data_IF_490650072436
#
_entry.id   IF_490650072436
#
_cell.length_a   1.000
_cell.length_b   1.000
_cell.length_c   1.000
_cell.angle_alpha   90.00
_cell.angle_beta   90.00
_cell.angle_gamma   90.00
#
_symmetry.space_group_name_H-M   'P 1'
#
loop_
_entity.id
_entity.type
_entity.pdbx_description
1 polymer ?
#
# COMPACT_ATOMS: atom_id res chain seq x y z
N UNK A 1 21.12 36.26 -5.58
CA UNK A 1 22.20 35.39 -5.46
C UNK A 1 21.32 34.08 -5.71
N UNK A 2 21.40 33.27 -6.25
CA UNK A 2 20.67 31.55 -6.40
C UNK A 2 21.61 31.14 -5.45
N UNK A 3 20.96 30.76 -4.24
CA UNK A 3 21.11 30.04 -3.85
C UNK A 3 21.60 28.42 -3.80
N UNK A 4 22.47 28.17 -4.32
CA UNK A 4 22.91 26.83 -4.56
C UNK A 4 22.50 25.46 -3.75
N UNK A 5 20.76 24.68 -4.57
CA UNK A 5 20.45 23.55 -3.68
C UNK A 5 22.06 22.94 -3.25
N UNK A 6 21.68 22.18 -1.64
CA UNK A 6 22.50 20.74 -1.40
C UNK A 6 22.37 19.80 -2.37
N UNK A 7 23.46 19.00 -3.03
CA UNK A 7 23.37 18.14 -3.92
C UNK A 7 22.60 16.83 -2.90
N UNK A 8 22.26 15.76 -3.76
CA UNK A 8 21.63 14.51 -2.81
C UNK A 8 23.26 13.96 -1.84
N UNK A 9 22.67 13.95 -0.61
CA UNK A 9 23.77 13.21 0.41
C UNK A 9 23.67 12.12 0.28
N UNK A 10 22.68 11.68 -0.55
CA UNK A 10 22.75 9.87 -0.68
C UNK A 10 22.58 8.98 0.69
N UNK A 11 22.38 9.77 1.69
CA UNK A 11 22.30 9.02 2.80
C UNK A 11 21.07 9.49 3.80
N UNK A 12 20.32 8.34 4.09
CA UNK A 12 19.40 8.25 5.30
C UNK A 12 19.20 9.55 6.16
N UNK A 13 18.52 10.30 6.21
CA UNK A 13 18.93 11.55 7.39
C UNK A 13 18.25 10.75 8.36
N UNK A 14 17.15 10.09 8.38
CA UNK A 14 16.30 9.64 9.65
C UNK A 14 16.83 8.28 10.46
N UNK A 15 17.63 7.68 9.43
CA UNK A 15 18.37 6.59 10.41
C UNK A 15 19.50 6.76 10.94
N UNK A 16 20.74 7.87 10.56
CA UNK A 16 21.64 8.21 11.18
C UNK A 16 21.28 9.17 12.30
N UNK A 17 19.84 9.70 12.37
CA UNK A 17 19.46 10.58 13.78
C UNK A 17 19.04 9.78 14.68
N UNK A 18 18.70 8.46 14.44
CA UNK A 18 18.10 7.88 15.69
C UNK A 18 19.08 6.63 15.85
N UNK A 19 19.61 6.72 17.60
CA UNK A 19 20.42 6.04 17.82
C UNK A 19 19.77 4.90 19.03
N UNK A 20 19.36 3.96 18.28
CA UNK A 20 19.07 2.97 19.58
C UNK A 20 19.48 2.79 21.15
N UNK A 21 18.98 2.68 22.21
CA UNK A 21 19.61 2.47 23.77
C UNK A 21 19.66 0.77 24.18
N UNK A 22 19.25 -0.51 23.14
CA UNK A 22 19.72 -1.72 22.87
C UNK A 22 20.43 -2.17 21.58
N UNK A 23 21.10 -3.56 21.75
CA UNK A 23 22.06 -3.75 20.43
C UNK A 23 21.04 -4.76 20.09
N UNK A 24 21.57 -4.89 18.43
CA UNK A 24 21.02 -6.18 17.80
C UNK A 24 20.37 -5.74 16.71
N UNK A 25 20.68 -6.59 15.73
CA UNK A 25 20.28 -6.42 14.19
C UNK A 25 19.15 -6.75 14.06
N UNK A 26 18.51 -5.46 13.82
CA UNK A 26 17.02 -6.00 12.87
C UNK A 26 17.31 -6.52 11.57
N UNK A 27 17.08 -7.25 10.69
CA UNK A 27 17.18 -7.43 9.47
C UNK A 27 15.90 -7.17 8.30
N UNK A 28 16.06 -6.42 7.41
CA UNK A 28 15.36 -5.96 6.53
C UNK A 28 15.26 -6.28 5.79
N UNK A 29 14.04 -6.90 5.00
CA UNK A 29 13.62 -7.44 3.53
C UNK A 29 12.72 -7.08 2.83
N UNK A 30 13.17 -7.60 1.38
CA UNK A 30 11.64 -7.14 0.39
C UNK A 30 11.84 -8.39 -0.42
N UNK A 31 11.08 -9.20 -1.17
CA UNK A 31 10.94 -9.99 -2.02
C UNK A 31 10.77 -9.39 -3.24
N UNK A 32 10.52 -7.72 -3.18
CA UNK A 32 10.30 -6.82 -4.40
C UNK A 32 11.81 -6.27 -4.62
N UNK A 33 13.41 -6.51 -3.62
CA UNK A 33 14.42 -5.92 -4.09
C UNK A 33 14.88 -7.26 -4.50
N UNK A 34 15.77 -7.67 -5.29
CA UNK A 34 15.88 -8.13 -6.23
C UNK A 34 17.55 -8.34 -5.62
N UNK A 35 18.48 -9.72 -5.84
CA UNK A 35 20.21 -9.99 -5.26
C UNK A 35 20.76 -8.70 -5.86
N UNK A 36 20.37 -7.88 -6.91
CA UNK A 36 20.83 -6.88 -7.55
C UNK A 36 20.59 -5.64 -6.27
N UNK A 37 19.60 -5.94 -6.02
CA UNK A 37 19.51 -4.70 -4.74
C UNK A 37 18.05 -3.36 -5.69
N UNK A 38 17.86 -4.06 -6.84
CA UNK A 38 16.76 -2.98 -7.77
C UNK A 38 15.22 -3.43 -6.95
N UNK A 39 14.46 -2.67 -7.18
CA UNK A 39 12.76 -2.15 -6.72
C UNK A 39 12.33 -2.71 -7.79
N UNK A 40 11.57 -3.60 -7.60
CA UNK A 40 10.18 -4.24 -8.89
C UNK A 40 9.46 -2.64 -9.37
N UNK A 41 9.61 -2.43 -10.55
CA UNK A 41 8.51 -0.90 -11.03
C UNK A 41 7.39 -1.46 -10.95
N UNK A 42 6.89 -1.97 -10.07
CA UNK A 42 5.10 -1.97 -9.88
C UNK A 42 5.22 -1.57 -8.82
N UNK A 43 6.31 -0.57 -7.83
CA UNK A 43 6.18 0.26 -7.03
C UNK A 43 6.33 1.36 -7.25
N UNK A 44 6.86 1.66 -8.71
CA UNK A 44 6.87 3.52 -9.69
C UNK A 44 5.02 3.97 -9.34
N UNK A 45 5.18 4.89 -9.50
CA UNK A 45 4.07 5.66 -9.97
C UNK A 45 4.20 5.70 -11.23
N UNK A 46 4.80 5.16 -12.41
CA UNK A 46 4.81 5.01 -13.72
C UNK A 46 3.83 3.30 -13.84
N UNK A 47 4.09 2.96 -12.52
CA UNK A 47 2.71 1.44 -12.86
C UNK A 47 2.15 1.33 -11.86
N UNK A 48 1.94 0.67 -10.77
CA UNK A 48 0.89 0.45 -9.93
C UNK A 48 0.49 0.95 -8.81
N UNK A 49 1.92 1.84 -8.49
CA UNK A 49 2.13 2.53 -7.19
C UNK A 49 1.98 1.69 -6.10
N UNK A 50 1.92 0.38 -6.17
CA UNK A 50 1.74 -0.34 -4.88
C UNK A 50 2.78 -0.05 -4.34
N UNK A 51 2.41 -0.49 -2.60
CA UNK A 51 3.42 -0.71 -1.87
C UNK A 51 4.06 -1.81 -1.72
N UNK A 52 5.46 -1.58 -1.51
CA UNK A 52 6.34 -3.11 -1.16
C UNK A 52 5.91 -4.20 -0.23
N UNK A 53 5.97 -5.09 -0.70
CA UNK A 53 6.24 -6.23 0.61
C UNK A 53 7.53 -6.10 1.64
N UNK A 54 7.31 -6.05 3.03
CA UNK A 54 8.34 -6.49 3.74
C UNK A 54 8.39 -7.14 4.60
N UNK A 55 9.24 -7.87 5.65
CA UNK A 55 9.26 -8.82 6.21
C UNK A 55 10.32 -8.52 6.91
N UNK A 56 10.52 -8.94 8.15
CA UNK A 56 11.70 -8.73 9.02
C UNK A 56 12.06 -9.59 10.49
N UNK A 57 13.37 -9.82 10.79
CA UNK A 57 13.85 -10.60 11.74
C UNK A 57 14.76 -10.11 12.62
N UNK A 58 14.92 -10.06 14.08
CA UNK A 58 15.49 -9.51 14.97
C UNK A 58 15.07 -9.70 16.17
N UNK A 59 15.72 -8.54 17.18
CA UNK A 59 15.63 -8.83 18.06
C UNK A 59 14.20 -8.69 18.95
N UNK A 60 13.89 -9.55 19.94
CA UNK A 60 12.48 -9.57 20.74
C UNK A 60 12.25 -8.22 21.67
N UNK A 61 10.74 -7.79 21.79
CA UNK A 61 10.63 -6.90 22.97
C UNK A 61 10.12 -5.45 21.83
N UNK A 62 9.89 -5.42 21.21
CA UNK A 62 9.51 -4.28 20.62
C UNK A 62 7.88 -4.02 20.86
N UNK A 63 7.56 -3.06 21.48
CA UNK A 63 5.67 -3.04 21.65
C UNK A 63 4.91 -2.91 20.54
N UNK A 64 6.16 -1.90 19.56
CA UNK A 64 5.49 -1.31 18.07
C UNK A 64 6.65 -1.38 17.19
N UNK A 65 6.42 -1.16 15.89
CA UNK A 65 7.26 -1.08 15.09
C UNK A 65 7.12 0.30 14.13
N UNK A 66 8.56 1.19 13.71
CA UNK A 66 7.43 2.55 12.90
C UNK A 66 8.74 2.28 11.87
N UNK A 67 8.17 2.55 10.16
CA UNK A 67 8.44 1.96 8.93
C UNK A 67 8.97 3.90 8.49
N UNK A 68 10.11 4.32 8.25
CA UNK A 68 10.29 5.59 7.22
C UNK A 68 11.03 4.94 6.13
N UNK A 69 10.21 5.58 4.91
CA UNK A 69 11.15 5.12 3.44
C UNK A 69 11.40 6.38 2.99
N UNK A 70 12.35 6.73 2.73
CA UNK A 70 12.93 8.04 1.95
C UNK A 70 13.87 7.95 1.02
N UNK A 71 13.96 8.96 0.33
CA UNK A 71 14.94 8.56 -1.17
C UNK A 71 15.17 10.32 -0.68
N UNK A 72 16.71 10.47 -0.46
CA UNK A 72 17.58 11.07 -0.24
C UNK A 72 18.53 11.69 -1.71
N UNK A 73 18.41 11.15 -2.91
CA UNK A 73 18.79 11.83 -4.04
C UNK A 73 17.93 12.21 -5.08
N UNK A 74 16.63 12.34 -4.16
CA UNK A 74 15.57 12.99 -5.15
C UNK A 74 16.42 14.73 -5.22
N UNK A 75 15.42 15.87 -6.45
CA UNK A 75 16.60 16.93 -6.25
C UNK A 75 15.77 17.75 -5.48
N UNK A 76 15.80 17.49 -3.80
CA UNK A 76 15.41 18.70 -2.98
C UNK A 76 16.22 19.17 -1.39
N UNK A 77 15.73 19.99 -0.86
CA UNK A 77 16.50 20.33 0.09
C UNK A 77 16.17 19.38 1.14
N UNK A 78 15.27 18.44 1.47
CA UNK A 78 15.28 17.05 2.50
C UNK A 78 14.40 16.03 1.36
N UNK A 79 15.08 14.87 1.89
CA UNK A 79 14.77 13.55 1.33
C UNK A 79 13.25 13.49 0.96
N UNK A 80 13.04 12.46 -0.08
CA UNK A 80 11.30 12.97 0.22
C UNK A 80 11.02 11.68 0.86
N UNK A 81 9.91 11.48 1.90
CA UNK A 81 8.99 10.85 2.40
C UNK A 81 8.08 9.96 1.33
N UNK A 82 8.13 8.73 1.16
CA UNK A 82 7.58 7.65 0.26
C UNK A 82 6.75 7.23 0.83
N UNK A 83 7.05 6.75 2.47
CA UNK A 83 6.06 5.97 3.28
C UNK A 83 6.50 6.60 4.99
N UNK A 84 5.47 6.67 5.79
CA UNK A 84 5.34 6.37 6.77
C UNK A 84 4.60 5.81 7.65
N UNK A 85 5.00 4.66 8.70
CA UNK A 85 4.29 4.21 9.70
C UNK A 85 4.86 4.14 10.86
N UNK A 86 3.72 4.02 11.74
CA UNK A 86 4.13 3.67 12.89
C UNK A 86 3.01 2.87 13.52
N UNK A 87 3.14 2.28 15.12
CA UNK A 87 2.41 1.41 15.71
C UNK A 87 1.67 0.13 15.23
N UNK A 88 2.68 -0.28 14.51
CA UNK A 88 2.70 -1.40 13.14
C UNK A 88 2.89 -2.71 14.91
N UNK A 89 2.17 -3.54 15.04
CA UNK A 89 1.94 -4.31 16.09
C UNK A 89 3.37 -4.83 16.56
N UNK A 90 3.99 -5.25 17.46
CA UNK A 90 4.87 -6.04 17.75
C UNK A 90 5.56 -7.55 17.66
N UNK A 91 4.66 -8.15 17.77
CA UNK A 91 4.33 -9.07 16.68
C UNK A 91 4.03 -9.33 15.37
N UNK A 92 3.90 -8.02 14.55
CA UNK A 92 3.61 -8.43 13.43
C UNK A 92 5.88 -8.74 13.03
N UNK A 93 5.40 -9.40 11.85
CA UNK A 93 7.18 -9.68 11.15
C UNK A 93 7.48 -9.31 10.02
N UNK A 94 6.18 -8.82 8.93
CA UNK A 94 5.87 -8.87 7.90
C UNK A 94 4.58 -7.98 7.26
N UNK A 95 4.88 -7.17 6.66
CA UNK A 95 3.55 -6.54 5.80
C UNK A 95 3.39 -6.89 4.41
N UNK A 96 2.27 -7.03 4.12
CA UNK A 96 1.65 -7.60 2.78
C UNK A 96 2.38 -6.26 1.92
N UNK A 97 2.42 -6.35 0.73
CA UNK A 97 2.17 -5.22 -0.15
C UNK A 97 0.96 -4.74 -1.04
N UNK A 98 0.83 -3.99 -1.63
CA UNK A 98 -0.15 -2.85 -1.57
C UNK A 98 -1.45 -2.72 -0.94
N UNK A 99 -0.55 -2.25 0.43
CA UNK A 99 -1.36 -1.85 1.48
C UNK A 99 -2.16 -0.45 0.99
N UNK A 100 -3.55 -0.31 1.25
CA UNK A 100 -5.01 0.41 1.08
C UNK A 100 -4.16 1.62 1.30
N UNK A 101 -4.09 2.85 0.53
CA UNK A 101 -4.30 3.98 0.80
C UNK A 101 -5.56 4.37 2.63
N UNK A 102 -5.60 5.75 3.08
CA UNK A 102 -5.66 5.78 4.67
C UNK A 102 -4.74 5.74 5.76
N UNK A 103 -5.48 6.41 6.67
CA UNK A 103 -4.70 6.32 8.03
C UNK A 103 -4.65 4.86 8.93
N UNK A 104 -5.67 4.32 8.60
CA UNK A 104 -5.82 3.36 9.00
C UNK A 104 -6.55 2.20 8.35
N UNK A 105 -5.02 1.08 7.80
CA UNK A 105 -5.36 0.18 6.73
C UNK A 105 -5.91 -0.99 7.72
N UNK A 106 -6.85 -1.61 6.90
CA UNK A 106 -7.72 -2.96 7.22
C UNK A 106 -6.45 -4.02 7.54
N UNK A 107 -5.54 -4.29 6.15
CA UNK A 107 -4.48 -4.79 6.38
C UNK A 107 -3.63 -5.43 7.61
N UNK A 108 -3.65 -4.27 8.44
CA UNK A 108 -2.75 -4.57 9.73
C UNK A 108 -3.72 -3.60 10.82
N UNK A 109 -4.13 -4.45 11.83
CA UNK A 109 -5.07 -3.12 12.63
C UNK A 109 -3.99 -3.05 13.34
N UNK A 110 -4.26 -1.42 14.09
CA UNK A 110 -3.76 -0.61 14.82
C UNK A 110 -2.54 0.08 14.28
N UNK A 111 -1.84 -0.09 13.19
CA UNK A 111 -0.93 0.83 12.40
C UNK A 111 -1.37 1.64 12.25
N UNK A 112 -0.74 3.39 12.07
CA UNK A 112 -1.36 4.00 10.92
C UNK A 112 -0.23 4.25 10.20
N UNK A 113 -1.08 5.09 8.99
CA UNK A 113 -0.30 5.82 8.19
C UNK A 113 -0.30 7.41 8.35
N UNK A 114 1.38 8.39 8.27
CA UNK A 114 1.19 9.00 8.39
C UNK A 114 1.10 9.41 6.76
N UNK A 115 1.50 11.09 6.68
CA UNK A 115 1.36 11.41 5.15
C UNK A 115 2.80 11.89 4.83
N UNK A 116 2.73 11.22 3.79
CA UNK A 116 3.93 11.23 2.85
C UNK A 116 4.53 12.82 2.33
N UNK A 117 4.92 12.52 1.82
CA UNK A 117 5.86 14.36 0.84
C UNK A 117 4.59 14.72 -0.24
N UNK A 118 3.58 14.30 -0.65
CA UNK A 118 2.27 14.69 -1.45
C UNK A 118 1.71 15.04 -0.55
N UNK A 119 1.68 14.56 1.23
CA UNK A 119 0.29 14.72 2.22
C UNK A 119 -0.44 13.68 2.04
N UNK A 120 -0.07 12.71 1.26
CA UNK A 120 -1.26 11.81 1.67
C UNK A 120 -0.84 10.16 2.55
N UNK A 121 -1.72 10.02 2.75
CA UNK A 121 -1.78 8.39 4.05
C UNK A 121 -1.28 7.54 2.95
N UNK A 122 -0.24 7.37 2.33
CA UNK A 122 -0.13 6.07 1.64
C UNK A 122 1.52 5.82 1.05
N UNK A 123 1.23 4.73 0.46
CA UNK A 123 2.77 4.44 -0.55
C UNK A 123 2.90 5.59 -1.42
N UNK A 124 3.95 6.50 -1.71
CA UNK A 124 3.79 7.72 -2.84
C UNK A 124 5.07 6.74 -3.29
N UNK A 125 4.59 6.07 -4.86
CA UNK A 125 5.13 5.59 -5.97
C UNK A 125 6.61 6.26 -6.33
N UNK A 126 7.28 5.06 -6.56
CA UNK A 126 8.84 5.92 -7.24
C UNK A 126 9.17 6.84 -7.98
N UNK A 127 9.65 7.75 -8.72
CA UNK A 127 9.50 8.68 -9.72
C UNK A 127 11.01 9.40 -9.78
N UNK A 128 11.95 8.36 -10.10
CA UNK A 128 13.47 9.52 -10.09
C UNK A 128 12.75 10.13 -11.53
N UNK A 129 14.14 11.55 -11.82
CA UNK A 129 14.01 11.84 -13.28
C UNK A 129 14.44 10.44 -14.12
N UNK A 130 14.20 10.89 -15.80
CA UNK A 130 14.57 10.07 -16.51
C UNK A 130 16.05 9.75 -16.35
N UNK A 131 16.47 7.92 -16.52
CA UNK A 131 17.56 7.77 -16.56
C UNK A 131 18.66 7.88 -15.32
N UNK A 132 18.25 8.85 -14.38
CA UNK A 132 18.62 8.41 -13.10
C UNK A 132 18.14 7.53 -11.82
N UNK A 133 19.18 7.16 -11.40
CA UNK A 133 18.92 6.23 -10.54
C UNK A 133 18.89 6.37 -8.73
N UNK A 134 17.48 6.57 -8.48
CA UNK A 134 17.88 6.69 -6.47
C UNK A 134 17.88 5.83 -5.89
N UNK A 135 18.20 6.01 -4.17
CA UNK A 135 18.23 4.76 -3.63
C UNK A 135 17.30 5.19 -2.63
N UNK A 136 15.93 4.10 -2.23
CA UNK A 136 14.85 4.01 -1.13
C UNK A 136 15.44 3.49 -0.33
N UNK A 137 15.54 4.08 0.86
CA UNK A 137 15.77 3.91 2.44
C UNK A 137 15.03 3.30 2.99
N UNK A 138 14.24 1.94 3.32
CA UNK A 138 13.39 1.24 3.70
C UNK A 138 13.55 1.65 5.31
N UNK A 139 13.54 1.91 6.72
CA UNK A 139 13.66 2.02 7.67
C UNK A 139 13.10 1.67 8.86
N UNK A 140 13.37 0.53 9.75
CA UNK A 140 12.32 -0.48 10.34
C UNK A 140 12.66 -0.03 11.65
N UNK A 141 12.40 0.38 12.97
CA UNK A 141 12.40 1.23 14.33
C UNK A 141 11.53 -0.13 14.90
N UNK A 142 12.01 -0.71 15.79
CA UNK A 142 11.32 -1.38 17.00
C UNK A 142 11.61 -0.67 18.26
N UNK A 143 9.97 -0.37 18.82
CA UNK A 143 9.74 0.55 19.73
C UNK A 143 9.58 -0.08 20.98
N UNK A 144 10.21 0.48 22.09
CA UNK A 144 9.63 0.14 23.71
C UNK A 144 8.30 0.65 24.49
N UNK A 145 7.66 1.33 23.18
CA UNK A 145 6.29 1.28 23.67
C UNK A 145 5.37 1.90 22.11
N UNK A 146 4.01 1.90 22.32
CA UNK A 146 3.06 2.52 20.80
C UNK A 146 3.39 4.12 21.27
N UNK A 147 3.34 4.66 19.79
CA UNK A 147 3.25 6.25 19.96
C UNK A 147 1.86 6.71 19.56
N UNK A 148 1.19 7.60 20.64
CA UNK A 148 0.22 8.38 20.92
C UNK A 148 0.43 9.77 20.21
N UNK A 149 0.61 9.74 18.89
CA UNK A 149 0.72 11.20 18.15
C UNK A 149 -0.65 10.39 17.34
N UNK A 150 -1.29 12.62 17.08
CA UNK A 150 -2.23 11.90 16.11
C UNK A 150 -1.78 11.64 14.85
N UNK A 151 -2.85 11.24 13.84
CA UNK A 151 -2.70 10.70 12.64
C UNK A 151 -1.65 11.19 11.51
N UNK A 152 -2.07 12.63 11.63
CA UNK A 152 -1.31 13.85 10.64
C UNK A 152 0.15 14.20 11.17
N UNK A 153 0.91 14.05 12.48
CA UNK A 153 1.84 14.47 12.54
C UNK A 153 3.05 14.26 11.93
N UNK A 154 3.59 15.32 12.01
CA UNK A 154 5.01 15.82 11.05
C UNK A 154 5.94 14.97 11.16
N UNK A 155 6.63 14.66 10.05
CA UNK A 155 8.32 13.04 10.58
C UNK A 155 9.05 13.93 11.30
N UNK A 156 8.86 15.41 11.45
CA UNK A 156 9.88 15.52 12.38
C UNK A 156 9.63 15.84 14.16
N UNK A 157 8.01 15.53 14.48
CA UNK A 157 7.89 15.11 15.34
C UNK A 157 7.78 13.77 15.75
N UNK A 158 6.98 12.82 14.77
CA UNK A 158 7.69 11.60 14.88
C UNK A 158 9.43 11.44 15.10
N UNK A 159 10.05 11.82 14.38
CA UNK A 159 11.65 11.53 14.71
C UNK A 159 11.91 11.93 16.30
N UNK A 160 11.13 13.02 16.63
CA UNK A 160 11.34 13.11 18.13
C UNK A 160 11.30 12.19 18.91
N UNK A 161 10.11 11.69 18.58
CA UNK A 161 9.83 10.43 19.52
C UNK A 161 10.14 9.11 19.26
N UNK A 162 10.79 8.98 17.93
CA UNK A 162 11.44 7.48 17.54
C UNK A 162 12.99 8.08 18.22
N UNK A 163 13.46 8.72 18.38
CA UNK A 163 14.76 9.12 18.86
C UNK A 163 14.87 8.56 20.43
N UNK A 164 13.90 8.86 21.46
CA UNK A 164 13.69 8.07 22.65
C UNK A 164 12.64 6.81 23.11
N UNK A 165 12.11 6.17 22.03
CA UNK A 165 11.62 5.14 21.97
C UNK A 165 12.41 3.72 21.14
N UNK A 166 13.38 4.07 20.28
CA UNK A 166 13.92 2.53 19.25
C UNK A 166 14.92 2.06 20.72
N UNK A 167 14.33 1.10 20.67
CA UNK A 167 15.26 -0.26 21.16
C UNK A 167 16.46 -0.52 20.11
N UNK A 168 15.86 -1.37 18.97
CA UNK A 168 17.21 -1.50 17.76
C UNK A 168 16.50 -0.75 16.47
N UNK A 169 17.22 -1.06 15.56
CA UNK A 169 17.08 -0.75 14.05
C UNK A 169 17.71 -1.50 12.68
N UNK A 170 17.18 -1.53 11.77
CA UNK A 170 17.22 -2.00 10.74
C UNK A 170 17.43 -1.14 9.88
N UNK A 171 17.87 -1.19 8.62
CA UNK A 171 17.95 -0.63 7.14
C UNK A 171 17.57 -1.51 5.99
N UNK A 172 16.63 -1.65 5.10
CA UNK A 172 17.26 -2.04 3.55
C UNK A 172 17.12 -1.13 2.95
N UNK A 173 17.98 -1.14 1.38
CA UNK A 173 18.32 0.15 0.50
C UNK A 173 17.57 -0.78 -1.09
N UNK A 174 16.70 -0.64 -1.60
CA UNK A 174 16.49 -0.46 -2.73
C UNK A 174 16.89 0.78 -3.98
N UNK A 175 17.25 0.44 -5.17
CA UNK A 175 17.29 1.26 -6.02
C UNK A 175 16.37 0.92 -7.20
N UNK A 176 16.04 2.00 -7.86
CA UNK A 176 15.40 2.04 -8.40
C UNK A 176 15.82 3.07 -10.09
N UNK A 177 15.69 3.10 -11.25
CA UNK A 177 15.97 3.44 -12.01
C UNK A 177 15.13 4.39 -13.00
N UNK A 178 15.17 5.68 -13.01
CA UNK A 178 13.52 6.33 -14.19
C UNK A 178 13.76 6.14 -15.61
N UNK A 179 12.60 5.36 -15.97
CA UNK A 179 12.58 5.00 -17.47
C UNK A 179 12.85 5.90 -18.24
N UNK A 180 14.14 5.44 -19.20
CA UNK A 180 14.81 6.21 -20.25
C UNK A 180 13.70 6.58 -21.52
N UNK A 181 13.23 8.32 -21.60
CA UNK A 181 12.28 8.33 -23.01
C UNK A 181 13.46 7.93 -24.18
N UNK A 182 13.71 6.81 -24.16
CA UNK A 182 13.66 6.57 -25.90
C UNK A 182 12.33 7.18 -27.00
N UNK A 183 13.07 8.44 -26.80
CA UNK A 183 12.05 9.22 -28.59
C UNK A 183 12.03 7.55 -29.58
N UNK A 184 11.42 7.45 -30.00
CA UNK A 184 10.98 6.35 -31.17
C UNK A 184 11.57 5.00 -30.96
N UNK A 185 11.01 4.49 -29.86
CA UNK A 185 11.39 2.93 -29.99
C UNK A 185 9.68 2.40 -29.94
N UNK A 186 9.38 2.30 -31.57
CA UNK A 186 8.19 1.58 -32.01
C UNK A 186 7.64 0.47 -31.22
N UNK A 187 6.54 0.63 -30.20
CA UNK A 187 5.76 -0.19 -29.60
C UNK A 187 5.38 -1.35 -30.80
N UNK A 188 5.77 -2.51 -30.60
CA UNK A 188 5.59 -3.80 -31.12
C UNK A 188 3.60 -3.47 -31.10
N UNK A 189 3.24 -3.32 -32.46
CA UNK A 189 2.14 -3.21 -32.61
C UNK A 189 1.88 -4.78 -32.32
N UNK A 190 -0.01 -4.36 -31.02
CA UNK A 190 -0.77 -5.64 -31.12
C UNK A 190 -1.54 -5.60 -32.53
N UNK A 191 -0.29 -6.48 -32.95
CA UNK A 191 -1.04 -7.13 -33.80
C UNK A 191 -1.94 -8.35 -33.55
N UNK A 192 -3.42 -7.85 -33.23
CA UNK A 192 -4.48 -8.75 -33.30
C UNK A 192 -4.95 -9.29 -34.92
N UNK A 193 -4.75 -10.52 -34.54
CA UNK A 193 -5.26 -11.14 -36.11
C UNK A 193 -6.09 -12.37 -35.48
N UNK A 194 -7.82 -11.81 -36.23
CA UNK A 194 -8.25 -13.02 -36.25
C UNK A 194 -7.94 -13.91 -37.01
N UNK A 195 -7.65 -14.97 -36.52
CA UNK A 195 -7.27 -16.39 -37.61
C UNK A 195 -8.65 -16.85 -37.79
N UNK A 196 -8.92 -16.36 -39.08
CA UNK A 196 -10.23 -17.15 -40.13
C UNK A 196 -9.35 -18.12 -40.95
N UNK A 197 -9.83 -19.45 -40.69
CA UNK A 197 -9.24 -20.43 -41.71
C UNK A 197 -10.17 -20.93 -42.11
N UNK A 198 -9.84 -20.71 -43.79
CA UNK A 198 -10.50 -21.43 -44.42
C UNK A 198 -10.06 -22.39 -45.15
N UNK A 199 -11.25 -23.37 -45.54
CA UNK A 199 -11.12 -25.02 -46.48
C UNK A 199 -10.62 -25.86 -46.15
N UNK A 200 -11.78 -26.84 -45.42
CA UNK A 200 -11.87 -27.96 -45.87
C UNK A 200 -13.66 -28.39 -46.52
N UNK A 201 -13.21 -29.03 -48.21
CA UNK A 201 -14.78 -29.07 -48.76
C UNK A 201 -14.18 -30.57 -49.01
N UNK A 202 -15.71 -31.18 -48.85
CA UNK A 202 -15.81 -32.44 -49.05
C UNK A 202 -17.43 -32.35 -49.32
N UNK A 203 -17.30 -32.99 -50.93
CA UNK A 203 -18.95 -32.96 -51.39
C UNK A 203 -20.21 -34.42 -51.48
N UNK A 204 -21.45 -33.84 -50.82
CA UNK A 204 -22.33 -34.21 -51.06
C UNK A 204 -22.99 -36.10 -50.91
N UNK A 205 -24.20 -36.16 -50.15
CA UNK A 205 -25.54 -36.30 -50.88
C UNK A 205 -26.73 -36.18 -50.37
N UNK A 206 -27.97 -35.90 -50.68
CA UNK A 206 -28.85 -36.20 -50.75
C UNK A 206 -30.01 -36.84 -49.51
N UNK A 207 -30.84 -36.95 -48.85
CA UNK A 207 -32.07 -36.15 -49.50
C UNK A 207 -33.47 -36.44 -47.80
N UNK A 208 -34.06 -35.57 -47.98
CA UNK A 208 -35.80 -34.97 -47.57
C UNK A 208 -35.77 -35.62 -45.75
N UNK A 209 -36.19 -35.23 -45.41
CA UNK A 209 -37.97 -34.85 -44.99
C UNK A 209 -38.16 -34.31 -43.64
N UNK A 210 -38.93 -33.92 -43.54
CA UNK A 210 -40.32 -33.10 -42.69
C UNK A 210 -39.94 -31.87 -41.41
N UNK A 211 -40.23 -30.69 -41.43
CA UNK A 211 -41.20 -30.16 -41.71
C UNK A 211 -42.13 -29.78 -40.18
N UNK A 212 -41.71 -28.57 -39.93
CA UNK A 212 -42.54 -27.63 -39.09
C UNK A 212 -41.92 -26.25 -38.71
N UNK A 213 -42.82 -25.11 -38.76
CA UNK A 213 -42.53 -24.28 -38.18
C UNK A 213 -42.52 -23.15 -37.11
N UNK A 214 -42.75 -21.97 -36.87
CA UNK A 214 -42.02 -21.48 -35.78
C UNK A 214 -42.58 -20.94 -34.99
N UNK A 215 -42.31 -20.85 -33.36
CA UNK A 215 -43.24 -20.07 -32.48
C UNK A 215 -42.49 -19.04 -31.90
N UNK A 216 -43.22 -17.76 -32.22
CA UNK A 216 -43.30 -16.79 -31.74
C UNK A 216 -44.28 -16.09 -30.91
N UNK A 217 -44.24 -15.36 -29.44
CA UNK A 217 -44.38 -14.61 -28.89
C UNK A 217 -45.95 -15.12 -28.35
N UNK A 218 -45.42 -14.49 -26.68
CA UNK A 218 -46.81 -14.51 -26.04
C UNK A 218 -46.92 -15.16 -24.59
N UNK A 219 -46.17 -14.34 -23.11
CA UNK A 219 -47.31 -14.07 -22.24
C UNK A 219 -46.01 -13.24 -21.57
N UNK A 220 -46.69 -11.93 -21.73
CA UNK A 220 -46.42 -11.15 -20.53
C UNK A 220 -47.87 -10.01 -19.66
N UNK A 221 -47.64 -10.04 -18.50
CA UNK A 221 -48.77 -9.37 -18.02
C UNK A 221 -49.93 -10.21 -17.25
N UNK A 222 -49.65 -9.87 -15.82
CA UNK A 222 -50.73 -9.33 -14.58
C UNK A 222 -50.14 -8.46 -13.26
N UNK A 223 -49.86 -7.36 -13.42
CA UNK A 223 -50.06 -6.29 -12.40
C UNK A 223 -50.10 -6.98 -11.24
N UNK A 224 -49.70 -6.45 -10.00
CA UNK A 224 -49.06 -5.01 -9.26
C UNK A 224 -50.32 -5.24 -8.22
N UNK A 225 -50.38 -4.26 -6.85
CA UNK A 225 -49.48 -4.22 -5.79
C UNK A 225 -50.71 -3.52 -4.51
N UNK A 226 -49.83 -3.48 -3.43
CA UNK A 226 -50.14 -2.88 -2.38
C UNK A 226 -49.66 -3.94 -0.84
N UNK A 227 -49.32 -3.41 0.18
CA UNK A 227 -49.76 -2.36 1.35
C UNK A 227 -48.40 -2.42 2.09
N UNK A 228 -48.12 -0.99 2.62
CA UNK A 228 -47.26 -0.88 3.62
C UNK A 228 -47.91 -0.84 5.41
N UNK A 229 -47.12 -0.81 6.46
CA UNK A 229 -47.32 -0.85 7.36
C UNK A 229 -47.87 -1.69 7.93
N UNK A 230 -47.27 -2.61 9.52
CA UNK A 230 -48.26 -3.63 10.70
C UNK A 230 -47.20 -2.97 11.73
N UNK A 231 -47.11 -2.30 12.74
CA UNK A 231 -46.86 -2.57 14.26
C UNK A 231 -48.07 -3.07 14.38
N UNK A 232 -47.86 -3.66 16.00
CA UNK A 232 -47.21 -3.43 17.69
C UNK A 232 -47.02 -5.01 17.90
N UNK A 233 -45.72 -4.92 18.81
CA UNK A 233 -45.65 -5.43 20.64
C UNK A 233 -44.79 -5.93 21.08
N UNK A 234 -44.69 -6.18 22.77
CA UNK A 234 -44.27 -5.16 23.65
C UNK A 234 -43.66 -4.72 24.40
N UNK A 235 -43.34 -3.57 24.64
CA UNK A 235 -43.05 -3.18 26.29
C UNK A 235 -42.15 -3.90 27.00
N UNK A 236 -40.91 -2.92 27.87
CA UNK A 236 -40.64 -2.82 29.34
C UNK A 236 -39.35 -3.24 29.89
N UNK A 237 -38.61 -2.41 30.09
CA UNK A 237 -36.87 -2.38 30.84
C UNK A 237 -36.57 -1.46 30.52
N UNK A 238 -36.10 -0.85 31.55
CA UNK A 238 -35.40 0.91 31.82
C UNK A 238 -34.11 0.57 32.57
N UNK A 239 -33.07 0.85 31.98
CA UNK A 239 -31.78 0.67 33.19
C UNK A 239 -32.12 1.45 34.54
N UNK A 240 -31.54 1.13 35.31
CA UNK A 240 -31.35 1.85 36.84
C UNK A 240 -30.26 2.47 36.42
N UNK A 241 -31.22 3.61 37.28
CA UNK A 241 -30.30 4.99 37.68
C UNK A 241 -28.93 4.85 38.69
N UNK A 242 -27.98 5.84 38.00
CA UNK A 242 -26.35 5.42 38.87
C UNK A 242 -26.61 6.52 40.36
N UNK A 243 -27.87 6.66 40.94
CA UNK A 243 -27.40 7.71 42.57
C UNK A 243 -28.53 6.72 43.59
N UNK A 244 -27.96 6.06 44.13
CA UNK A 244 -28.01 5.40 45.37
C UNK A 244 -27.40 4.91 45.97
N UNK A 245 -26.96 4.93 47.24
CA UNK A 245 -26.08 4.11 47.87
C UNK A 245 -25.71 2.87 48.10
N UNK A 246 -24.93 2.28 48.66
CA UNK A 246 -25.04 0.44 48.95
C UNK A 246 -24.88 0.85 50.66
N UNK A 247 -25.77 0.00 51.06
CA UNK A 247 -26.19 -0.60 52.62
C UNK A 247 -25.36 -1.79 52.66
N UNK A 248 -24.26 -1.71 53.75
CA UNK A 248 -23.54 -3.19 53.95
C UNK A 248 -24.53 -4.43 54.04
#
# INVERSE_FOLDING_TARGET
MAQSRPGPSGRSTIFMQVHPYQGGDLILASPSVDADGWLSAVHSQAEDASSPPLSWSGPLGAASYALVVEDPDAPREEPALHWLLWNIPGSTTALPGDIEAGFHPAATPGMIQGRNSRGEHAWLGMAPPPGETHRYHFQLFGLDRRLHLPVDTPLAEVLHVLKAATLFKGELIGRFRGPVDVGDAASPARTGSYGVDPAVDHVTRAEEAAGRGPLDSGDIDRHAPHDPEGVVRPRGGEPPDPKRPFRL
#
